data_IF_870427225132
#
_entry.id   IF_870427225132
#
_cell.length_a   1.000
_cell.length_b   1.000
_cell.length_c   1.000
_cell.angle_alpha   90.00
_cell.angle_beta   90.00
_cell.angle_gamma   90.00
#
_symmetry.space_group_name_H-M   'P 1'
#
loop_
_entity.id
_entity.type
_entity.pdbx_description
1 polymer ?
#
# COMPACT_ATOMS: atom_id res chain seq x y z
N UNK A 1 8.15 10.62 24.29
CA UNK A 1 7.50 10.17 23.45
C UNK A 1 6.28 9.53 23.64
N UNK A 2 5.18 9.68 23.49
CA UNK A 2 3.73 8.93 23.68
C UNK A 2 3.71 7.61 22.48
N UNK A 3 3.35 6.71 23.12
CA UNK A 3 3.43 4.90 22.20
C UNK A 3 2.50 5.79 20.87
N UNK A 4 1.31 5.97 20.73
CA UNK A 4 0.32 6.68 20.10
C UNK A 4 1.00 7.76 18.95
N UNK A 5 1.70 8.85 19.28
CA UNK A 5 2.44 10.11 18.20
C UNK A 5 3.87 8.50 17.59
N UNK A 6 4.25 7.59 18.15
CA UNK A 6 5.05 6.66 17.43
C UNK A 6 3.85 5.68 16.17
N UNK A 7 2.85 5.43 16.45
CA UNK A 7 1.88 4.79 15.92
C UNK A 7 1.93 5.76 14.61
N UNK A 8 1.22 7.00 15.03
CA UNK A 8 0.52 7.52 13.92
C UNK A 8 1.50 7.87 13.13
N UNK A 9 2.96 8.38 13.30
CA UNK A 9 4.42 8.69 12.60
C UNK A 9 4.15 7.72 11.42
N UNK A 10 4.33 6.36 12.13
CA UNK A 10 4.70 4.95 11.59
C UNK A 10 3.76 4.65 10.45
N UNK A 11 2.45 4.94 10.90
CA UNK A 11 1.63 4.57 10.17
C UNK A 11 1.44 6.17 8.93
N UNK A 12 1.56 7.06 9.19
CA UNK A 12 1.76 7.86 8.21
C UNK A 12 2.87 7.99 7.23
N UNK A 13 4.06 7.34 7.58
CA UNK A 13 5.03 7.21 6.94
C UNK A 13 4.58 6.28 5.73
N UNK A 14 4.29 5.31 6.54
CA UNK A 14 3.92 3.35 5.49
C UNK A 14 3.10 4.26 4.42
N UNK A 15 1.79 4.74 4.81
CA UNK A 15 1.06 5.77 3.49
C UNK A 15 2.00 6.29 2.82
N UNK A 16 2.62 7.35 3.54
CA UNK A 16 2.94 8.10 2.14
C UNK A 16 4.25 7.82 1.22
N UNK A 17 5.07 6.74 1.43
CA UNK A 17 6.00 5.99 1.06
C UNK A 17 5.21 4.80 -0.07
N UNK A 18 4.14 4.24 0.28
CA UNK A 18 3.54 3.35 0.01
C UNK A 18 2.92 4.06 -1.47
N UNK A 19 2.30 5.02 -1.46
CA UNK A 19 1.91 5.76 -2.10
C UNK A 19 2.55 6.55 -2.90
N UNK A 20 3.92 7.08 -2.50
CA UNK A 20 4.82 7.60 -3.78
C UNK A 20 5.62 6.19 -4.39
N UNK A 21 5.86 4.95 -3.83
CA UNK A 21 6.56 3.95 -4.70
C UNK A 21 4.89 3.36 -5.48
N UNK A 22 3.59 3.38 -5.26
CA UNK A 22 2.55 2.87 -6.60
C UNK A 22 2.60 3.96 -7.46
N UNK A 23 2.62 5.35 -7.07
CA UNK A 23 2.84 6.63 -8.09
C UNK A 23 4.24 6.16 -9.04
N UNK A 24 5.04 5.97 -8.23
CA UNK A 24 6.51 6.19 -9.31
C UNK A 24 7.10 4.69 -10.38
N UNK A 25 6.34 3.56 -9.28
CA UNK A 25 7.05 2.40 -10.14
C UNK A 25 6.02 1.57 -10.52
N UNK A 26 4.73 2.23 -10.72
CA UNK A 26 3.42 1.70 -11.02
C UNK A 26 2.83 2.48 -12.06
N UNK A 27 2.38 3.56 -11.74
CA UNK A 27 1.69 4.49 -12.28
C UNK A 27 2.26 5.47 -13.55
N UNK A 28 3.38 5.81 -13.20
CA UNK A 28 4.52 6.26 -14.39
C UNK A 28 4.52 5.42 -15.56
N UNK A 29 4.98 4.10 -15.33
CA UNK A 29 5.66 3.83 -16.38
C UNK A 29 4.22 3.03 -17.19
N UNK A 30 3.03 2.67 -16.37
CA UNK A 30 1.87 2.35 -17.16
C UNK A 30 1.40 3.49 -17.78
N UNK A 31 1.60 4.88 -17.42
CA UNK A 31 1.08 5.61 -18.57
C UNK A 31 1.94 6.19 -19.64
N UNK A 32 3.14 5.79 -19.17
CA UNK A 32 4.61 5.82 -20.52
C UNK A 32 3.97 4.67 -21.52
N UNK A 33 3.64 3.77 -21.21
CA UNK A 33 3.45 2.52 -21.91
C UNK A 33 2.86 2.96 -23.15
N UNK A 34 1.11 3.59 -22.99
CA UNK A 34 0.79 3.18 -24.14
C UNK A 34 0.30 5.15 -25.08
N UNK A 35 0.21 4.52 -26.12
CA UNK A 35 0.04 6.00 -27.05
C UNK A 35 -1.89 6.69 -26.43
N UNK A 36 -2.49 5.96 -26.06
CA UNK A 36 -3.54 6.59 -26.69
C UNK A 36 -3.73 6.35 -25.29
N UNK A 37 -4.86 7.90 -24.81
CA UNK A 37 -5.20 8.58 -23.20
C UNK A 37 -5.94 7.13 -22.63
N UNK A 38 -6.99 6.81 -23.30
CA UNK A 38 -8.05 5.96 -22.81
C UNK A 38 -7.45 4.84 -22.45
N UNK A 39 -5.88 4.32 -23.17
CA UNK A 39 -5.37 3.34 -22.44
C UNK A 39 -4.30 3.32 -21.33
N UNK A 40 -3.96 4.80 -21.34
CA UNK A 40 -3.56 5.19 -20.25
C UNK A 40 -4.03 5.29 -18.99
N UNK A 41 -5.52 5.58 -18.68
CA UNK A 41 -6.43 5.72 -18.02
C UNK A 41 -6.53 4.58 -17.20
N UNK A 42 -7.02 3.40 -18.55
CA UNK A 42 -7.16 2.15 -17.88
C UNK A 42 -6.11 1.22 -17.72
N UNK A 43 -5.41 1.65 -17.43
CA UNK A 43 -3.71 0.89 -17.30
C UNK A 43 -3.26 1.50 -15.83
N UNK A 44 -3.53 2.92 -15.28
CA UNK A 44 -3.53 3.60 -14.11
C UNK A 44 -4.81 2.97 -13.41
N UNK A 45 -5.73 2.67 -13.76
CA UNK A 45 -6.78 2.20 -13.36
C UNK A 45 -7.02 0.79 -12.43
N UNK A 46 -6.45 -0.26 -13.71
CA UNK A 46 -5.94 -1.36 -13.03
C UNK A 46 -4.80 -1.23 -12.23
N UNK A 47 -3.97 -0.71 -12.24
CA UNK A 47 -3.09 -0.80 -11.22
C UNK A 47 -3.42 -0.40 -9.89
N UNK A 48 -4.42 0.06 -9.46
CA UNK A 48 -5.33 0.73 -8.34
C UNK A 48 -5.43 -0.57 -7.78
N UNK A 49 -6.04 -1.81 -8.36
CA UNK A 49 -6.17 -2.92 -8.13
C UNK A 49 -4.88 -3.67 -7.16
N UNK A 50 -3.68 -3.44 -7.56
CA UNK A 50 -2.19 -3.59 -6.82
C UNK A 50 -2.50 -3.60 -5.46
N UNK A 51 -2.78 -2.10 -5.50
CA UNK A 51 -2.52 -0.94 -4.36
C UNK A 51 -3.50 -1.76 -3.44
N UNK A 52 -4.96 -1.95 -3.92
CA UNK A 52 -6.04 -2.80 -2.99
C UNK A 52 -5.27 -4.17 -2.37
N UNK A 53 -4.74 -4.63 -3.67
CA UNK A 53 -4.46 -6.00 -3.07
C UNK A 53 -3.54 -6.12 -2.06
N UNK A 54 -1.96 -5.05 -1.85
CA UNK A 54 -1.58 -5.18 -1.19
C UNK A 54 -1.86 -4.71 0.06
N UNK A 55 -2.73 -3.62 0.26
CA UNK A 55 -3.65 -3.34 1.58
C UNK A 55 -4.52 -4.20 2.43
N UNK A 56 -5.12 -5.57 1.10
CA UNK A 56 -5.78 -6.32 2.01
C UNK A 56 -4.73 -7.14 2.79
N UNK A 57 -3.63 -7.80 1.89
CA UNK A 57 -2.20 -8.12 2.26
C UNK A 57 -1.80 -7.82 3.36
N UNK A 58 -1.71 -6.77 3.79
CA UNK A 58 -0.68 -5.98 4.76
C UNK A 58 -1.50 -6.02 5.89
N UNK A 59 -3.36 -5.29 5.98
CA UNK A 59 -4.07 -5.59 7.19
C UNK A 59 -4.37 -6.92 7.97
N UNK A 60 -3.89 -8.12 6.39
CA UNK A 60 -4.46 -9.51 6.78
C UNK A 60 -3.26 -9.98 7.58
N UNK A 61 -2.07 -9.27 6.68
CA UNK A 61 -1.02 -10.27 8.06
C UNK A 61 -0.96 -8.89 9.51
N UNK A 62 -1.05 -7.67 9.14
CA UNK A 62 -1.28 -7.37 10.49
C UNK A 62 -2.13 -8.06 11.81
N UNK A 63 -3.38 -8.30 10.65
CA UNK A 63 -4.81 -8.77 11.30
C UNK A 63 -4.21 -10.43 12.45
N UNK A 64 -3.18 -11.07 11.60
CA UNK A 64 -2.99 -12.69 11.37
C UNK A 64 -1.77 -12.30 12.85
N UNK A 65 -0.88 -11.64 12.85
CA UNK A 65 0.08 -10.99 14.19
C UNK A 65 -0.44 -11.08 15.33
N UNK A 66 -1.66 -9.57 14.88
CA UNK A 66 -2.38 -9.55 16.54
C UNK A 66 -3.02 -10.83 17.00
N UNK A 67 -3.81 -11.76 16.28
CA UNK A 67 -4.47 -13.07 15.69
C UNK A 67 -3.58 -14.03 17.36
N UNK A 68 -2.13 -14.25 16.56
CA UNK A 68 -1.19 -15.04 17.26
C UNK A 68 -0.38 -14.35 18.60
N UNK A 69 -0.89 -13.33 18.91
CA UNK A 69 -0.11 -12.68 19.83
C UNK A 69 -0.14 -13.35 21.39
N UNK A 70 -0.92 -13.64 21.85
CA UNK A 70 -0.86 -14.36 22.59
C UNK A 70 -0.39 -15.76 23.05
N UNK A 71 -0.38 -16.46 21.61
CA UNK A 71 0.46 -17.59 21.47
C UNK A 71 1.40 -17.66 21.45
N UNK A 72 2.14 -16.16 21.02
CA UNK A 72 4.00 -15.74 20.47
C UNK A 72 4.52 -15.60 22.42
N UNK A 73 3.44 -14.61 23.09
CA UNK A 73 4.14 -13.75 23.92
C UNK A 73 4.29 -14.90 25.73
N UNK A 74 4.25 -15.87 25.27
CA UNK A 74 4.04 -16.64 26.60
C UNK A 74 5.19 -17.60 26.23
#
# INVERSE_FOLDING_TARGET
MGNETIILLVGASSVVFGVAAWAGLIALPAWQSYSTLWQRIAGVFLSLYLVAAFVVLGVGLGALVIWFWDRVST
#
